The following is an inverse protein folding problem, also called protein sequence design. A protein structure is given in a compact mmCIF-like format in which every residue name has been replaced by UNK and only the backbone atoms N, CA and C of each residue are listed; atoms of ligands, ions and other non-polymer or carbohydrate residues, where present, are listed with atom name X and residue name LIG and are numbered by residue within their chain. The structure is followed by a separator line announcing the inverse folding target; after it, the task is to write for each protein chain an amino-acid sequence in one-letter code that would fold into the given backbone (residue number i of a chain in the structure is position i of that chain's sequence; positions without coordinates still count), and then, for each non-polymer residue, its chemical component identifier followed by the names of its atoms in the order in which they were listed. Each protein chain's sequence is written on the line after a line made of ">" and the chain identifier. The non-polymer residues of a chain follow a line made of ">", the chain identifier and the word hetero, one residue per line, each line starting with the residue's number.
data_IF_375491686763
#
_entry.id   IF_375491686763
#
_cell.length_a   1.000
_cell.length_b   1.000
_cell.length_c   1.000
_cell.angle_alpha   90.00
_cell.angle_beta   90.00
_cell.angle_gamma   90.00
#
_symmetry.space_group_name_H-M   'P 1'
#
loop_
_entity.id
_entity.type
_entity.pdbx_description
1 polymer ?
#
# COMPACT_ATOMS: atom_id res chain seq x y z
N UNK A 1 -3.96 62.68 -26.40
CA UNK A 1 -5.31 61.35 -25.63
C UNK A 1 -5.42 60.49 -25.74
N UNK A 2 -5.61 60.57 -27.07
CA UNK A 2 -5.88 59.00 -27.20
C UNK A 2 -4.37 57.49 -27.45
N UNK A 3 -2.93 57.93 -26.98
CA UNK A 3 -1.72 57.30 -26.65
C UNK A 3 -1.99 56.95 -25.72
N UNK A 4 -2.95 57.01 -24.71
CA UNK A 4 -2.89 56.61 -23.44
C UNK A 4 -3.57 55.41 -22.89
N UNK A 5 -5.13 55.28 -24.13
CA UNK A 5 -5.98 53.91 -24.08
C UNK A 5 -4.86 52.67 -24.88
N UNK A 6 -4.03 53.01 -25.80
CA UNK A 6 -3.64 51.74 -26.48
C UNK A 6 -2.11 51.24 -25.41
N UNK A 7 -1.69 51.96 -24.27
CA UNK A 7 -0.65 51.31 -23.51
C UNK A 7 -1.46 50.43 -22.35
N UNK A 8 -2.49 51.33 -21.67
CA UNK A 8 -3.06 50.07 -21.28
C UNK A 8 -3.99 48.58 -21.51
N UNK A 9 -4.32 49.12 -22.73
CA UNK A 9 -4.73 47.96 -23.08
C UNK A 9 -3.48 46.93 -23.87
N UNK A 10 -2.51 47.32 -24.10
CA UNK A 10 -1.32 46.35 -24.38
C UNK A 10 -0.91 45.79 -23.01
N UNK A 11 -0.94 46.43 -21.28
CA UNK A 11 -0.75 46.11 -20.36
C UNK A 11 -1.76 44.99 -20.01
N UNK A 12 -2.89 45.16 -20.32
CA UNK A 12 -3.68 43.81 -20.11
C UNK A 12 -3.81 42.89 -20.92
N UNK A 13 -3.51 42.91 -22.04
CA UNK A 13 -3.22 41.82 -23.05
C UNK A 13 -1.94 41.18 -22.00
N UNK A 14 -1.10 41.89 -22.32
CA UNK A 14 0.40 40.97 -21.18
C UNK A 14 -0.16 40.28 -20.08
N UNK A 15 -0.55 41.04 -19.29
CA UNK A 15 -0.99 40.47 -17.87
C UNK A 15 -2.01 38.83 -18.37
N UNK A 16 -2.68 39.47 -19.31
CA UNK A 16 -3.64 38.01 -20.08
C UNK A 16 -2.74 37.00 -20.33
N UNK A 17 -1.65 36.75 -21.21
CA UNK A 17 -0.54 36.69 -21.72
C UNK A 17 -0.36 35.78 -20.41
N UNK A 18 0.36 36.41 -19.44
CA UNK A 18 1.17 35.83 -18.56
C UNK A 18 0.54 34.91 -17.41
N UNK A 19 -0.96 35.27 -17.45
CA UNK A 19 -1.89 34.49 -16.55
C UNK A 19 -2.36 33.64 -17.04
N UNK A 20 -2.55 33.34 -19.02
CA UNK A 20 -2.86 32.17 -19.16
C UNK A 20 -1.10 31.21 -19.11
N UNK A 21 -0.30 31.55 -19.71
CA UNK A 21 0.94 30.65 -19.48
C UNK A 21 1.29 29.97 -17.96
N UNK A 22 0.81 30.97 -16.96
CA UNK A 22 0.92 30.18 -15.27
C UNK A 22 -0.01 29.15 -15.24
N UNK A 23 -1.54 29.46 -15.95
CA UNK A 23 -2.12 28.87 -15.86
C UNK A 23 -2.22 26.96 -16.64
N UNK A 24 -1.73 27.30 -17.86
CA UNK A 24 -0.96 26.56 -18.42
C UNK A 24 -0.11 25.40 -17.79
N UNK A 25 0.81 26.20 -17.38
CA UNK A 25 2.13 25.12 -16.31
C UNK A 25 1.61 24.83 -15.74
N UNK A 26 0.38 25.18 -14.70
CA UNK A 26 0.29 24.72 -13.04
C UNK A 26 -0.52 23.73 -13.98
N UNK A 27 -1.48 23.74 -14.89
CA UNK A 27 -2.72 22.55 -15.17
C UNK A 27 -2.45 21.87 -15.91
N UNK A 28 -1.47 21.88 -16.68
CA UNK A 28 -0.71 20.28 -17.87
C UNK A 28 -0.42 19.55 -16.79
N UNK A 29 -1.44 18.69 -18.15
CA UNK A 29 -0.90 16.69 -17.52
C UNK A 29 0.74 16.99 -17.12
N UNK A 30 2.03 17.76 -17.23
CA UNK A 30 3.09 17.49 -16.42
C UNK A 30 3.48 18.23 -15.39
N UNK A 31 2.45 18.89 -14.64
CA UNK A 31 2.70 20.32 -13.96
C UNK A 31 3.05 19.71 -12.91
N UNK A 32 3.49 21.43 -12.28
CA UNK A 32 3.37 20.91 -10.39
C UNK A 32 2.81 20.18 -9.91
N UNK A 33 1.11 20.43 -9.84
CA UNK A 33 0.47 19.55 -9.27
C UNK A 33 0.50 18.24 -9.35
N UNK A 34 0.58 17.96 -10.38
CA UNK A 34 0.79 16.58 -10.70
C UNK A 34 2.02 15.72 -9.86
N UNK A 35 3.42 16.45 -9.88
CA UNK A 35 4.45 15.90 -9.53
C UNK A 35 4.56 15.59 -8.27
N UNK A 36 3.57 16.44 -7.45
CA UNK A 36 3.42 17.10 -6.02
C UNK A 36 2.42 15.93 -5.18
N UNK A 37 1.25 15.65 -6.30
CA UNK A 37 0.45 14.34 -6.06
C UNK A 37 1.36 12.83 -6.42
N UNK A 38 2.07 12.70 -7.15
CA UNK A 38 3.08 11.22 -7.53
C UNK A 38 3.70 11.24 -6.42
N UNK A 39 4.35 11.93 -5.96
CA UNK A 39 5.30 11.99 -5.31
C UNK A 39 4.51 11.63 -3.98
N UNK A 40 3.52 11.94 -3.30
CA UNK A 40 2.93 12.19 -2.25
C UNK A 40 2.41 9.90 -2.35
N UNK A 41 1.85 9.67 -3.74
CA UNK A 41 1.34 8.47 -4.10
C UNK A 41 2.46 7.35 -3.95
N UNK A 42 3.88 8.04 -4.21
CA UNK A 42 5.32 7.08 -4.12
C UNK A 42 5.37 6.96 -2.72
N UNK A 43 5.30 7.85 -1.94
CA UNK A 43 5.69 7.74 -0.86
C UNK A 43 4.66 6.94 0.29
N UNK A 44 3.14 6.97 -0.20
CA UNK A 44 2.40 6.01 0.31
C UNK A 44 2.05 4.28 0.26
N UNK A 45 2.59 4.20 -0.95
CA UNK A 45 2.91 2.77 -1.60
C UNK A 45 3.88 2.15 -0.64
N UNK A 46 5.05 3.38 -0.54
CA UNK A 46 6.16 2.93 0.48
C UNK A 46 5.82 2.62 1.46
N UNK A 47 5.33 2.95 2.18
CA UNK A 47 4.83 2.76 3.69
C UNK A 47 3.63 1.88 3.61
N UNK A 48 3.10 1.97 2.60
CA UNK A 48 2.19 0.34 2.48
C UNK A 48 3.15 -0.79 2.42
N UNK A 49 3.76 -0.94 1.20
CA UNK A 49 4.95 -1.82 1.16
C UNK A 49 5.71 -2.17 2.73
N UNK A 50 6.59 -1.38 3.43
CA UNK A 50 6.90 -1.70 5.03
C UNK A 50 6.01 -2.25 5.38
N UNK A 51 5.07 -2.12 5.67
CA UNK A 51 3.74 -2.21 6.54
C UNK A 51 3.61 -3.96 6.11
N UNK A 52 3.23 -3.89 4.71
CA UNK A 52 3.01 -5.40 4.45
C UNK A 52 4.12 -6.57 4.51
N UNK A 53 5.26 -5.63 4.27
CA UNK A 53 7.25 -6.48 4.54
C UNK A 53 6.97 -7.07 6.35
N UNK A 54 6.46 -5.79 7.44
CA UNK A 54 6.46 -5.94 8.66
C UNK A 54 5.62 -7.44 9.21
N UNK A 55 4.27 -7.55 8.44
CA UNK A 55 3.36 -8.12 8.70
C UNK A 55 3.41 -9.21 8.26
N UNK A 56 4.33 -10.11 6.81
CA UNK A 56 5.06 -11.12 6.13
C UNK A 56 5.78 -11.54 7.47
N UNK A 57 6.73 -10.37 7.90
CA UNK A 57 7.67 -11.33 8.79
C UNK A 57 7.52 -11.87 10.21
N UNK A 58 6.12 -10.92 10.79
CA UNK A 58 5.36 -11.45 11.84
C UNK A 58 4.62 -12.94 12.04
N UNK A 59 3.93 -13.03 10.65
CA UNK A 59 3.75 -14.06 9.69
C UNK A 59 4.09 -15.31 9.92
N UNK A 60 5.81 -15.11 9.61
CA UNK A 60 6.45 -16.00 9.08
C UNK A 60 6.97 -16.63 10.38
N UNK A 61 7.36 -15.39 11.51
CA UNK A 61 7.67 -16.16 12.64
C UNK A 61 7.14 -16.55 13.47
N UNK A 62 5.26 -16.34 13.59
CA UNK A 62 3.93 -17.17 14.39
C UNK A 62 4.30 -18.35 13.61
N UNK A 63 4.16 -18.51 12.13
CA UNK A 63 4.32 -19.91 11.51
C UNK A 63 5.79 -21.00 12.21
N UNK A 64 6.80 -20.02 12.15
CA UNK A 64 7.81 -20.83 13.18
C UNK A 64 7.46 -21.33 13.93
N UNK A 65 7.15 -20.65 14.99
CA UNK A 65 6.41 -20.82 16.43
C UNK A 65 5.46 -22.29 16.17
N UNK A 66 4.48 -21.93 15.14
CA UNK A 66 3.49 -23.17 15.24
C UNK A 66 4.11 -24.00 14.60
N UNK A 67 5.06 -24.07 13.76
CA UNK A 67 6.14 -25.60 13.24
C UNK A 67 6.55 -26.31 14.21
N UNK A 68 7.47 -25.47 14.70
CA UNK A 68 8.56 -26.11 15.77
C UNK A 68 8.19 -26.52 16.95
N UNK A 69 6.80 -26.06 16.80
CA UNK A 69 6.17 -27.06 18.19
C UNK A 69 5.70 -28.20 17.34
N UNK A 70 6.34 -28.93 17.65
CA UNK A 70 5.99 -30.98 17.18
C UNK A 70 4.97 -31.22 17.75
N UNK A 71 4.63 -30.68 19.15
CA UNK A 71 3.83 -31.23 20.21
C UNK A 71 2.30 -30.58 19.29
N UNK A 72 2.16 -29.02 18.44
CA UNK A 72 1.08 -28.77 17.95
C UNK A 72 0.78 -29.63 16.63
N UNK A 73 1.84 -29.84 15.42
CA UNK A 73 1.66 -30.68 14.64
C UNK A 73 1.35 -31.77 15.18
N UNK A 74 1.55 -32.91 15.60
CA UNK A 74 0.98 -34.28 16.28
C UNK A 74 -0.46 -33.62 17.37
N UNK A 75 -0.47 -32.65 17.76
CA UNK A 75 -2.47 -32.43 18.29
C UNK A 75 -3.00 -32.51 16.83
N UNK A 76 -2.64 -31.55 15.56
CA UNK A 76 -2.99 -31.52 14.52
C UNK A 76 -3.14 -32.82 14.12
N UNK A 77 -2.43 -33.31 13.77
CA UNK A 77 -2.43 -34.80 13.12
C UNK A 77 -3.56 -35.75 13.97
N UNK A 78 -3.54 -35.64 15.26
CA UNK A 78 -4.33 -37.11 15.96
C UNK A 78 -5.75 -36.21 15.69
N UNK A 79 -5.87 -34.96 16.09
CA UNK A 79 -7.55 -34.62 15.98
C UNK A 79 -8.04 -34.49 14.59
N UNK A 80 -7.41 -33.78 13.56
CA UNK A 80 -8.06 -34.17 12.17
C UNK A 80 -7.98 -34.70 11.67
N UNK A 81 -6.80 -35.97 11.87
CA UNK A 81 -6.52 -36.55 10.65
C UNK A 81 -6.56 -38.18 11.58
N UNK A 82 -6.68 -37.99 12.51
CA UNK A 82 -7.03 -39.22 13.26
C UNK A 82 -5.52 -40.39 13.24
N UNK A 83 -3.74 -39.36 12.59
CA UNK A 83 -2.69 -39.84 12.88
C UNK A 83 -2.16 -40.61 13.94
N UNK A 84 -1.63 -41.20 14.06
CA UNK A 84 -0.88 -42.05 15.08
C UNK A 84 0.60 -42.46 14.93
N UNK A 85 1.53 -42.63 15.61
CA UNK A 85 2.88 -43.36 15.60
C UNK A 85 2.70 -44.51 15.13
N UNK A 86 3.24 -45.49 14.58
CA UNK A 86 3.62 -46.55 14.30
C UNK A 86 3.32 -47.47 15.47
N UNK A 87 4.12 -47.22 16.28
CA UNK A 87 4.26 -47.98 17.70
C UNK A 87 3.18 -47.81 18.98
N UNK A 88 1.83 -46.86 18.31
CA UNK A 88 0.38 -46.60 19.40
C UNK A 88 -0.32 -47.57 19.13
N UNK A 89 -1.08 -47.29 20.28
CA UNK A 89 -2.64 -48.10 20.61
C UNK A 89 -3.36 -48.10 20.66
N UNK A 90 -4.40 -47.57 19.75
CA UNK A 90 -6.01 -47.09 19.93
C UNK A 90 -6.86 -47.59 20.76
N UNK A 91 -7.35 -47.42 22.16
CA UNK A 91 -8.79 -47.44 22.66
C UNK A 91 -9.71 -46.72 22.00
N UNK A 92 -10.79 -47.00 21.82
CA UNK A 92 -12.47 -46.31 21.42
C UNK A 92 -13.02 -47.18 22.58
N UNK A 93 -13.35 -45.95 23.37
CA UNK A 93 -14.43 -46.69 24.51
C UNK A 93 -15.46 -46.02 23.51
N UNK A 94 -16.95 -46.63 23.40
CA UNK A 94 -18.54 -47.01 23.38
C UNK A 94 -18.61 -46.74 24.50
N UNK A 95 -19.64 -45.50 24.38
CA UNK A 95 -20.68 -45.50 25.41
C UNK A 95 -21.84 -46.05 25.28
N UNK A 96 -22.16 -46.99 26.32
CA UNK A 96 -23.47 -48.17 26.27
C UNK A 96 -24.69 -47.41 26.74
#
# INVERSE_FOLDING_TARGET
>A
MIVFGKKLLFKIIFILIVMATLTFLVVNENGLLKYLKLRGEVKNLNEELLKAEEKLRSLDSEIDSLRVSKAKIEKVAREKFSMMKKNERVFKIEAK
#
